data_IF_643088161709
#
_entry.id   IF_643088161709
#
_cell.length_a   1.000
_cell.length_b   1.000
_cell.length_c   1.000
_cell.angle_alpha   90.00
_cell.angle_beta   90.00
_cell.angle_gamma   90.00
#
_symmetry.space_group_name_H-M   'P 1'
#
loop_
_entity.id
_entity.type
_entity.pdbx_description
1 polymer ?
#
# COMPACT_ATOMS: atom_id res chain seq x y z
N UNK A 1 -16.62 14.78 2.06
CA UNK A 1 -16.95 15.14 0.24
C UNK A 1 -16.80 13.76 -0.12
N UNK A 2 -16.01 13.41 -0.65
CA UNK A 2 -15.69 12.02 -1.37
C UNK A 2 -16.18 10.90 -1.14
N UNK A 3 -16.89 10.72 0.53
CA UNK A 3 -17.21 9.91 0.68
C UNK A 3 -18.70 9.87 0.13
N UNK A 4 -19.41 11.20 0.50
CA UNK A 4 -21.11 11.14 -0.33
C UNK A 4 -20.97 10.85 -1.75
N UNK A 5 -19.76 11.52 -2.91
CA UNK A 5 -19.81 11.24 -3.88
C UNK A 5 -19.41 10.31 -4.58
N UNK A 6 -18.84 9.28 -3.95
CA UNK A 6 -18.89 7.91 -4.35
C UNK A 6 -19.76 6.78 -3.79
N UNK A 7 -20.69 7.23 -3.17
CA UNK A 7 -21.57 6.88 -2.23
C UNK A 7 -20.94 5.70 -1.45
N UNK A 8 -19.96 5.77 -0.83
CA UNK A 8 -19.07 4.96 0.14
C UNK A 8 -19.91 3.93 1.29
N UNK A 9 -20.74 4.26 1.51
CA UNK A 9 -21.73 3.96 2.68
C UNK A 9 -22.48 2.78 1.50
N UNK A 10 -22.61 3.10 0.55
CA UNK A 10 -23.77 1.87 0.17
C UNK A 10 -22.46 0.89 -0.91
N UNK A 11 -21.07 1.31 -1.11
CA UNK A 11 -20.47 0.64 -1.28
C UNK A 11 -19.78 -0.15 -0.69
N UNK A 12 -19.35 0.08 0.31
CA UNK A 12 -19.08 -0.83 1.13
C UNK A 12 -20.25 -2.09 2.26
N UNK A 13 -21.16 -1.59 2.06
CA UNK A 13 -22.23 -2.07 2.58
C UNK A 13 -22.31 -3.47 2.50
N UNK A 14 -23.06 -4.06 3.81
CA UNK A 14 -22.84 -5.55 3.71
C UNK A 14 -21.89 -6.12 4.32
N UNK A 15 -20.50 -5.44 4.33
CA UNK A 15 -18.89 -5.71 4.88
C UNK A 15 -18.84 -7.09 6.07
N UNK A 16 -18.68 -7.90 6.15
CA UNK A 16 -18.13 -8.54 7.40
C UNK A 16 -16.80 -8.40 7.52
N UNK A 17 -15.93 -7.80 6.80
CA UNK A 17 -14.91 -7.64 7.13
C UNK A 17 -13.73 -6.31 6.73
N UNK A 18 -13.09 -5.58 7.33
CA UNK A 18 -12.73 -4.59 7.01
C UNK A 18 -11.69 -5.20 5.25
N UNK A 19 -11.21 -6.07 5.19
CA UNK A 19 -10.60 -6.65 4.08
C UNK A 19 -11.84 -6.81 2.74
N UNK A 20 -13.04 -7.36 3.07
CA UNK A 20 -14.15 -7.31 2.15
C UNK A 20 -14.82 -6.17 1.84
N UNK A 21 -14.58 -4.70 2.76
CA UNK A 21 -14.64 -3.41 2.56
C UNK A 21 -13.80 -2.66 1.35
N UNK A 22 -12.69 -3.09 1.77
CA UNK A 22 -11.21 -2.69 0.95
C UNK A 22 -11.60 -3.38 -0.28
N UNK A 23 -11.97 -4.63 -0.81
CA UNK A 23 -12.28 -5.25 -1.98
C UNK A 23 -13.04 -4.38 -3.01
N UNK A 24 -14.42 -4.75 -2.00
CA UNK A 24 -15.45 -4.06 -2.16
C UNK A 24 -15.18 -2.88 -3.13
N UNK A 25 -14.50 -1.71 -2.54
CA UNK A 25 -13.55 -0.30 -2.90
C UNK A 25 -12.98 -0.63 -4.13
N UNK A 26 -11.87 -1.40 -4.27
CA UNK A 26 -10.74 -1.90 -5.24
C UNK A 26 -12.11 -2.27 -6.27
N UNK A 27 -12.81 -3.39 -6.11
CA UNK A 27 -13.72 -3.33 -7.15
C UNK A 27 -14.56 -2.16 -8.14
N UNK A 28 -15.01 -1.52 -6.76
CA UNK A 28 -15.99 0.07 -7.25
C UNK A 28 -14.73 1.02 -8.06
N UNK A 29 -13.67 0.85 -7.48
CA UNK A 29 -12.88 2.30 -8.33
C UNK A 29 -12.25 1.31 -9.73
N UNK A 30 -11.93 -0.27 -9.65
CA UNK A 30 -11.30 -0.62 -11.23
C UNK A 30 -12.79 -0.76 -12.11
N UNK A 31 -13.86 -0.25 -11.80
CA UNK A 31 -14.95 -0.25 -13.06
C UNK A 31 -15.44 0.95 -13.09
N UNK A 32 -15.30 1.84 -12.38
CA UNK A 32 -15.62 3.06 -12.47
C UNK A 32 -15.21 3.89 -14.19
N UNK A 33 -13.87 3.25 -14.65
CA UNK A 33 -13.25 4.41 -15.66
C UNK A 33 -12.49 3.05 -16.42
N UNK A 34 -11.90 3.45 -17.46
CA UNK A 34 -11.01 2.53 -18.07
C UNK A 34 -9.84 3.03 -17.82
N UNK A 35 -8.79 2.26 -17.85
CA UNK A 35 -7.15 2.44 -17.39
C UNK A 35 -6.81 2.91 -19.07
N UNK A 36 -6.47 4.43 -19.24
CA UNK A 36 -5.30 4.90 -20.15
C UNK A 36 -4.74 6.22 -19.90
N UNK A 37 -3.89 6.33 -20.78
CA UNK A 37 -3.11 7.54 -20.32
C UNK A 37 -3.59 8.80 -20.23
N UNK A 38 -2.62 9.62 -18.87
CA UNK A 38 -2.86 10.70 -18.47
C UNK A 38 -3.33 11.54 -19.39
N UNK A 39 -2.99 11.76 -20.57
CA UNK A 39 -2.91 13.02 -21.75
C UNK A 39 -4.07 13.69 -21.70
N UNK A 40 -4.46 15.19 -21.60
CA UNK A 40 -2.67 16.16 -21.85
C UNK A 40 -2.24 16.24 -20.72
N UNK A 41 -2.72 16.09 -19.63
CA UNK A 41 -2.27 16.88 -18.08
C UNK A 41 -2.24 15.72 -17.01
N UNK A 42 -0.96 15.97 -16.13
CA UNK A 42 -0.98 14.91 -15.06
C UNK A 42 -1.67 15.36 -13.99
N UNK A 43 -2.11 14.03 -13.53
CA UNK A 43 -3.27 14.51 -12.37
C UNK A 43 -2.89 14.74 -11.33
N UNK A 44 -3.80 15.60 -10.49
CA UNK A 44 -3.71 15.82 -9.25
C UNK A 44 -4.01 14.23 -8.17
N UNK A 45 -3.04 14.48 -7.34
CA UNK A 45 -3.00 12.65 -6.36
C UNK A 45 -4.46 12.94 -5.39
N UNK A 46 -5.38 13.49 -5.35
CA UNK A 46 -6.35 13.62 -4.60
C UNK A 46 -7.50 13.04 -5.26
N UNK A 47 -8.60 12.15 -4.83
CA UNK A 47 -10.28 11.25 -5.43
C UNK A 47 -10.54 12.61 -5.85
N UNK A 48 -10.94 13.64 -6.04
CA UNK A 48 -11.73 14.37 -6.24
C UNK A 48 -11.41 15.39 -7.60
N UNK A 49 -10.08 15.75 -7.81
CA UNK A 49 -9.42 15.89 -8.83
C UNK A 49 -9.78 14.78 -9.75
N UNK A 50 -9.26 13.50 -9.64
CA UNK A 50 -8.94 12.28 -10.09
C UNK A 50 -10.25 12.01 -10.86
N UNK A 51 -11.42 12.70 -9.95
CA UNK A 51 -12.78 11.95 -10.26
C UNK A 51 -13.57 13.22 -11.83
N UNK A 52 -13.35 14.32 -10.65
CA UNK A 52 -13.33 15.28 -11.82
C UNK A 52 -13.30 15.40 -13.05
N UNK A 53 -11.57 15.51 -13.52
CA UNK A 53 -10.50 14.59 -14.60
C UNK A 53 -11.33 13.43 -15.49
N UNK A 54 -11.92 12.50 -14.49
CA UNK A 54 -11.83 11.23 -15.56
C UNK A 54 -13.46 11.58 -16.20
N UNK A 55 -14.92 12.14 -15.27
CA UNK A 55 -15.63 12.35 -15.56
C UNK A 55 -15.91 13.60 -16.70
N UNK A 56 -14.96 14.89 -16.67
CA UNK A 56 -14.78 15.78 -17.66
C UNK A 56 -13.85 14.65 -19.18
N UNK A 57 -12.89 14.38 -18.81
CA UNK A 57 -12.65 14.03 -20.12
C UNK A 57 -13.00 12.29 -20.94
N UNK A 58 -13.54 11.84 -19.97
CA UNK A 58 -14.39 10.36 -20.15
C UNK A 58 -13.44 9.16 -19.91
N UNK A 59 -12.34 9.55 -19.55
CA UNK A 59 -11.02 8.93 -19.45
C UNK A 59 -9.90 9.47 -18.70
N UNK A 60 -8.67 8.67 -18.81
CA UNK A 60 -7.06 9.33 -18.78
C UNK A 60 -6.89 9.25 -17.31
N UNK A 61 -6.80 7.98 -16.76
CA UNK A 61 -6.16 7.57 -15.54
C UNK A 61 -5.71 5.84 -15.55
N UNK A 62 -4.50 6.20 -15.14
CA UNK A 62 -3.88 5.08 -15.14
C UNK A 62 -3.31 4.58 -13.69
N UNK A 63 -2.79 3.33 -13.24
CA UNK A 63 -3.04 2.69 -12.08
C UNK A 63 -2.72 3.70 -10.36
N UNK A 64 -1.61 4.60 -10.88
CA UNK A 64 -1.72 5.98 -9.90
C UNK A 64 -3.05 6.38 -9.73
N UNK A 65 -3.90 6.61 -10.82
CA UNK A 65 -5.04 7.64 -10.10
C UNK A 65 -5.98 6.94 -9.34
N UNK A 66 -6.28 5.29 -9.67
CA UNK A 66 -7.32 4.27 -9.58
C UNK A 66 -6.80 3.88 -7.94
N UNK A 67 -5.61 3.16 -8.02
CA UNK A 67 -5.03 3.25 -6.75
C UNK A 67 -5.10 4.98 -5.51
N UNK A 68 -5.11 5.85 -6.00
CA UNK A 68 -4.82 7.08 -5.47
C UNK A 68 -6.54 7.19 -4.79
N UNK A 69 -7.47 7.07 -6.05
CA UNK A 69 -8.97 6.77 -5.51
C UNK A 69 -9.41 6.12 -4.11
N UNK A 70 -8.50 4.71 -4.67
CA UNK A 70 -8.66 3.82 -3.06
C UNK A 70 -8.28 4.07 -2.32
N UNK A 71 -7.23 4.68 -2.15
CA UNK A 71 -6.13 5.33 -0.60
C UNK A 71 -7.02 6.32 -0.11
N UNK A 72 -7.90 7.39 -0.59
CA UNK A 72 -8.49 8.37 -0.21
C UNK A 72 -9.91 8.13 -0.21
N UNK A 73 -10.28 6.90 -0.39
CA UNK A 73 -11.60 6.11 -0.43
C UNK A 73 -11.47 5.28 1.04
N UNK A 74 -9.83 4.78 1.58
CA UNK A 74 -9.45 4.45 2.67
C UNK A 74 -9.81 4.96 3.96
N UNK A 75 -8.89 6.08 3.47
CA UNK A 75 -9.18 7.38 4.92
C UNK A 75 -10.59 7.94 4.73
N UNK A 76 -11.72 7.70 3.83
CA UNK A 76 -13.23 8.24 4.11
C UNK A 76 -13.73 7.28 5.23
N UNK A 77 -13.30 6.27 4.98
CA UNK A 77 -13.65 5.21 6.21
C UNK A 77 -13.07 5.19 7.07
N UNK A 78 -11.77 5.71 7.35
CA UNK A 78 -10.88 6.36 8.88
C UNK A 78 -9.86 5.54 8.71
N UNK A 79 -9.28 4.51 7.88
CA UNK A 79 -8.20 3.73 7.73
C UNK A 79 -7.39 3.95 7.03
N UNK A 80 -5.89 3.86 7.63
CA UNK A 80 -4.77 4.47 7.24
C UNK A 80 -4.29 3.56 5.88
N UNK A 81 -4.13 4.24 4.72
CA UNK A 81 -3.69 3.87 3.84
C UNK A 81 -2.72 4.53 3.19
N UNK A 82 -1.64 4.47 2.11
CA UNK A 82 -0.76 5.43 1.28
C UNK A 82 -0.53 4.41 0.30
N UNK A 83 -0.01 5.32 -0.72
CA UNK A 83 0.66 5.14 -2.09
C UNK A 83 1.61 4.24 -1.94
N UNK A 84 2.20 3.51 -2.65
CA UNK A 84 3.02 3.01 -2.64
C UNK A 84 3.62 2.32 -4.36
N UNK A 85 4.41 2.29 -4.39
CA UNK A 85 5.21 1.93 -5.86
C UNK A 85 6.03 0.58 -5.75
N UNK A 86 5.83 0.19 -6.90
CA UNK A 86 6.65 -0.94 -7.59
C UNK A 86 7.34 -0.99 -8.85
N UNK A 87 7.71 -1.67 -9.42
CA UNK A 87 8.36 -1.40 -10.59
C UNK A 87 7.22 -1.20 -11.49
N UNK A 88 7.44 -0.04 -12.36
CA UNK A 88 6.19 0.43 -13.52
C UNK A 88 5.02 0.62 -12.82
N UNK A 89 4.60 0.26 -11.56
CA UNK A 89 3.14 0.35 -10.78
C UNK A 89 3.28 0.80 -9.78
N UNK A 90 1.81 1.64 -9.52
CA UNK A 90 1.63 2.53 -8.22
C UNK A 90 0.00 1.56 -7.70
N UNK A 91 0.22 1.60 -6.54
CA UNK A 91 -0.63 0.37 -5.73
C UNK A 91 -1.21 0.64 -4.62
N UNK A 92 -2.00 0.41 -3.98
CA UNK A 92 -2.43 0.67 -2.63
C UNK A 92 -1.94 -0.09 -1.29
N UNK A 93 -1.17 0.34 -0.50
CA UNK A 93 -1.49 0.02 0.97
C UNK A 93 -1.65 0.55 1.87
N UNK A 94 -2.76 -0.78 2.82
CA UNK A 94 -3.63 -0.04 3.52
C UNK A 94 -3.40 -0.88 5.22
N UNK A 95 -3.67 0.04 6.20
CA UNK A 95 -3.33 -0.77 7.25
C UNK A 95 -4.99 -1.58 7.62
N UNK A 96 -4.76 -2.99 7.83
CA UNK A 96 -6.00 -3.60 8.38
C UNK A 96 -5.72 -4.37 10.08
N UNK A 97 -7.10 -3.92 10.73
CA UNK A 97 -7.11 -4.12 12.25
C UNK A 97 -7.14 -6.15 11.90
N UNK A 98 -7.65 -6.01 11.30
CA UNK A 98 -7.91 -8.21 11.55
C UNK A 98 -6.77 -8.50 11.63
N UNK A 99 -5.87 -8.11 11.01
CA UNK A 99 -4.73 -8.88 10.89
C UNK A 99 -3.60 -8.07 11.40
N UNK A 100 -3.83 -7.06 12.06
CA UNK A 100 -2.53 -5.77 12.57
C UNK A 100 -1.29 -5.46 11.63
N UNK A 101 -1.71 -5.48 10.60
CA UNK A 101 -0.96 -5.54 9.54
C UNK A 101 -1.44 -4.68 8.05
N UNK A 102 0.22 -4.10 7.56
CA UNK A 102 -0.53 -3.24 6.50
C UNK A 102 -0.37 -4.70 5.05
N UNK A 103 -1.92 -3.83 3.84
CA UNK A 103 -1.75 -5.36 2.81
C UNK A 103 -1.78 -4.25 1.39
N UNK A 104 -1.23 -4.71 0.80
CA UNK A 104 -1.17 -4.87 -0.73
C UNK A 104 -2.28 -4.56 -1.28
N UNK A 105 -3.10 -3.59 -2.07
CA UNK A 105 -4.29 -4.32 -2.31
C UNK A 105 -4.44 -3.00 -4.02
N UNK A 106 -4.35 -3.48 -5.33
CA UNK A 106 -4.48 -2.82 -6.19
C UNK A 106 -6.20 -2.98 -6.90
N UNK A 107 -6.10 -2.01 -7.68
CA UNK A 107 -7.78 -1.41 -8.07
C UNK A 107 -7.22 -1.52 -9.88
N UNK A 108 -6.31 -1.77 -10.15
CA UNK A 108 -5.81 -1.14 -11.36
C UNK A 108 -6.12 -2.65 -12.23
N UNK A 109 -6.86 -2.52 -13.28
CA UNK A 109 -7.11 -3.70 -14.12
C UNK A 109 -8.35 -4.75 -13.76
N UNK A 110 -7.70 -5.04 -12.31
CA UNK A 110 -8.77 -5.74 -11.54
C UNK A 110 -8.93 -5.58 -10.36
N UNK A 111 -9.25 -5.67 -9.25
CA UNK A 111 -9.54 -5.21 -7.89
C UNK A 111 -8.76 -6.60 -7.55
N UNK A 112 -7.65 -6.75 -6.53
CA UNK A 112 -6.22 -7.89 -6.22
C UNK A 112 -6.33 -7.34 -4.97
N UNK A 113 -5.53 -8.37 -4.41
CA UNK A 113 -4.65 -8.50 -2.98
C UNK A 113 -3.84 -9.50 -3.63
N UNK A 114 -2.86 -9.91 -2.96
CA UNK A 114 -1.75 -11.07 -3.18
C UNK A 114 -1.98 -12.09 -1.23
N UNK A 115 -2.29 -12.89 -1.43
CA UNK A 115 -1.40 -13.47 -0.01
C UNK A 115 -0.57 -15.39 -0.33
N UNK A 116 0.04 -15.20 0.79
CA UNK A 116 1.13 -16.19 0.98
C UNK A 116 0.31 -17.59 0.91
N UNK A 117 0.56 -18.40 0.16
CA UNK A 117 -0.18 -19.45 -0.14
C UNK A 117 0.26 -20.73 1.15
N UNK A 118 0.79 -20.36 1.79
CA UNK A 118 0.89 -21.26 3.07
C UNK A 118 0.89 -21.23 4.06
N UNK A 119 0.75 -19.55 4.43
CA UNK A 119 -0.22 -19.39 5.17
C UNK A 119 -1.86 -18.77 5.24
N UNK A 120 -2.24 -18.44 3.96
CA UNK A 120 -3.52 -18.07 3.71
C UNK A 120 -3.57 -16.24 4.12
N UNK A 121 -2.26 -15.75 4.79
CA UNK A 121 -2.36 -14.34 4.97
C UNK A 121 -2.58 -13.59 3.89
N UNK A 122 -2.87 -12.52 3.81
CA UNK A 122 -3.05 -11.30 3.05
C UNK A 122 -1.46 -10.71 3.31
N UNK A 123 -0.69 -9.69 2.53
CA UNK A 123 1.03 -9.70 1.95
C UNK A 123 0.69 -8.16 1.92
N UNK A 124 2.11 -7.16 2.45
CA UNK A 124 2.66 -6.06 2.05
C UNK A 124 3.41 -6.12 1.26
N UNK A 125 3.81 -4.93 0.33
CA UNK A 125 4.75 -5.27 -0.24
C UNK A 125 6.31 -5.46 0.18
N UNK A 126 6.42 -5.74 1.37
CA UNK A 126 8.07 -5.86 1.45
C UNK A 126 8.19 -7.18 1.42
N UNK A 127 6.78 -7.56 1.83
CA UNK A 127 6.94 -9.11 2.43
C UNK A 127 6.92 -9.77 0.58
N UNK A 128 6.16 -9.36 -0.29
CA UNK A 128 6.27 -9.35 -1.51
C UNK A 128 7.59 -9.06 -2.75
N UNK A 129 8.17 -8.25 -1.69
CA UNK A 129 9.77 -8.07 -2.50
C UNK A 129 10.56 -9.18 -1.89
N UNK A 130 10.58 -9.39 -0.30
CA UNK A 130 11.26 -10.71 -0.11
C UNK A 130 10.68 -12.19 -0.88
N UNK A 131 9.76 -12.49 -1.34
CA UNK A 131 9.17 -13.05 -1.74
C UNK A 131 9.39 -13.73 -3.18
N UNK A 132 9.61 -12.27 -3.95
CA UNK A 132 10.33 -12.06 -5.07
C UNK A 132 11.56 -11.91 -5.37
N UNK A 133 12.37 -12.10 -4.37
CA UNK A 133 14.10 -12.19 -4.60
C UNK A 133 14.06 -13.36 -3.70
N UNK A 134 13.80 -14.19 -3.80
CA UNK A 134 13.80 -15.41 -3.48
C UNK A 134 13.52 -16.17 -4.52
N UNK A 135 12.50 -16.03 -5.30
CA UNK A 135 11.40 -16.82 -6.24
C UNK A 135 12.58 -16.23 -7.56
N UNK A 136 12.82 -14.93 -8.26
CA UNK A 136 13.44 -14.97 -9.38
C UNK A 136 15.32 -14.36 -8.84
N UNK A 137 15.41 -14.22 -7.98
CA UNK A 137 17.04 -13.93 -7.43
C UNK A 137 17.64 -14.44 -6.27
N UNK A 138 17.57 -15.80 -5.86
CA UNK A 138 17.82 -16.54 -5.01
C UNK A 138 19.33 -16.41 -4.56
N UNK A 139 19.86 -16.02 -3.68
CA UNK A 139 21.36 -15.81 -3.21
C UNK A 139 21.92 -14.66 -3.92
N UNK A 140 21.46 -13.57 -4.89
CA UNK A 140 21.74 -12.67 -5.74
C UNK A 140 21.38 -11.62 -5.29
N UNK A 141 22.26 -10.49 -5.25
CA UNK A 141 22.16 -8.90 -5.81
C UNK A 141 21.66 -8.28 -6.58
N UNK A 142 20.65 -7.95 -6.98
CA UNK A 142 19.96 -7.10 -8.34
C UNK A 142 20.95 -6.18 -8.99
N UNK A 143 21.62 -6.44 -10.19
CA UNK A 143 22.17 -5.12 -10.94
C UNK A 143 21.23 -4.88 -11.93
N UNK A 144 21.15 -3.46 -10.93
CA UNK A 144 20.24 -2.39 -11.47
C UNK A 144 20.14 -2.47 -13.17
N UNK A 145 21.58 -2.48 -14.13
CA UNK A 145 22.13 -2.14 -15.29
C UNK A 145 21.39 -3.64 -15.82
N UNK A 146 21.94 -5.07 -15.67
CA UNK A 146 22.02 -6.10 -16.35
C UNK A 146 21.30 -6.89 -16.19
N UNK A 147 19.97 -7.00 -14.89
CA UNK A 147 19.16 -7.26 -14.64
C UNK A 147 17.97 -7.11 -15.34
N UNK A 148 16.95 -8.21 -15.91
CA UNK A 148 15.66 -7.68 -16.08
C UNK A 148 15.10 -8.20 -14.62
N UNK A 149 14.27 -6.97 -13.87
CA UNK A 149 13.58 -7.14 -13.16
C UNK A 149 12.28 -6.78 -12.96
N UNK A 150 11.52 -6.30 -13.99
CA UNK A 150 10.58 -5.92 -14.50
C UNK A 150 9.66 -6.57 -14.35
N UNK A 151 7.94 -6.88 -14.71
CA UNK A 151 6.92 -7.65 -15.11
C UNK A 151 7.78 -9.48 -15.52
N UNK A 152 8.17 -9.87 -13.97
CA UNK A 152 8.69 -11.14 -14.64
C UNK A 152 8.02 -11.89 -15.28
N UNK A 153 8.20 -13.09 -16.17
CA UNK A 153 7.31 -14.60 -15.80
C UNK A 153 7.37 -14.98 -15.12
N UNK A 154 5.88 -15.67 -14.38
CA UNK A 154 6.28 -16.66 -13.77
C UNK A 154 7.09 -17.96 -13.88
N UNK A 155 7.74 -18.37 -13.41
CA UNK A 155 8.68 -19.60 -13.69
C UNK A 155 7.95 -20.82 -14.15
N UNK A 156 8.55 -21.62 -15.29
CA UNK A 156 7.75 -22.95 -15.48
C UNK A 156 7.68 -24.00 -14.45
N UNK A 157 9.01 -23.88 -14.17
CA UNK A 157 9.70 -24.86 -13.01
C UNK A 157 9.93 -24.94 -11.68
N UNK A 158 8.59 -23.46 -11.12
CA UNK A 158 8.58 -23.07 -9.93
C UNK A 158 7.27 -22.65 -9.63
N UNK A 159 6.56 -23.38 -8.81
CA UNK A 159 5.08 -22.50 -8.57
C UNK A 159 5.53 -21.41 -7.58
N UNK A 160 4.90 -20.06 -7.91
CA UNK A 160 4.99 -19.26 -6.91
C UNK A 160 4.65 -19.25 -5.42
N UNK A 161 5.63 -18.67 -4.58
CA UNK A 161 4.77 -18.31 -3.13
C UNK A 161 3.51 -17.93 -3.37
N UNK A 162 3.10 -17.18 -4.04
CA UNK A 162 1.91 -16.16 -3.51
C UNK A 162 0.42 -16.45 -4.68
N UNK A 163 -0.47 -16.18 -4.41
CA UNK A 163 -1.61 -16.49 -4.90
C UNK A 163 -2.51 -14.82 -5.00
N UNK A 164 -3.41 -14.65 -5.85
CA UNK A 164 -4.41 -13.65 -5.56
C UNK A 164 -5.86 -13.57 -5.34
N UNK A 165 -6.21 -13.25 -4.20
CA UNK A 165 -7.44 -13.11 -4.05
C UNK A 165 -8.28 -11.89 -4.81
N UNK A 166 -9.46 -12.03 -4.85
CA UNK A 166 -9.99 -10.85 -5.80
C UNK A 166 -11.45 -11.41 -5.31
N UNK A 167 -12.46 -9.87 -5.22
CA UNK A 167 -14.25 -10.05 -6.11
C UNK A 167 -14.16 -11.19 -7.32
N UNK A 168 -13.38 -10.04 -8.22
CA UNK A 168 -14.28 -10.47 -9.54
C UNK A 168 -12.53 -11.45 -10.49
N UNK A 169 -12.54 -12.58 -10.59
CA UNK A 169 -11.47 -13.67 -11.49
C UNK A 169 -11.28 -13.41 -12.74
N UNK A 170 -10.84 -12.40 -13.34
CA UNK A 170 -11.24 -12.71 -15.22
C UNK A 170 -9.94 -13.50 -15.34
N UNK A 171 -9.71 -14.15 -16.48
CA UNK A 171 -9.12 -15.04 -16.93
C UNK A 171 -7.40 -14.05 -17.35
N UNK A 172 -6.55 -14.77 -17.30
CA UNK A 172 -5.23 -14.15 -17.78
C UNK A 172 -4.62 -12.75 -17.04
N UNK A 173 -4.87 -12.70 -15.91
CA UNK A 173 -4.37 -11.41 -14.96
C UNK A 173 -2.80 -11.93 -14.39
N UNK A 174 -2.13 -10.51 -14.53
CA UNK A 174 -0.95 -11.28 -13.91
C UNK A 174 -0.74 -11.17 -12.39
N UNK A 175 0.48 -11.77 -11.92
CA UNK A 175 0.23 -11.78 -10.33
C UNK A 175 0.77 -10.15 -10.35
N UNK A 176 0.42 -9.46 -10.68
CA UNK A 176 0.96 -7.62 -9.98
C UNK A 176 1.49 -7.36 -8.21
N UNK A 177 1.92 -7.01 -8.07
CA UNK A 177 2.29 -6.64 -6.51
C UNK A 177 3.93 -7.92 -6.39
N UNK A 178 3.46 -9.28 -6.99
CA UNK A 178 4.84 -10.04 -6.89
C UNK A 178 5.36 -9.94 -7.95
N UNK A 179 5.43 -10.03 -8.74
CA UNK A 179 6.03 -10.00 -10.28
C UNK A 179 7.37 -8.72 -10.70
N UNK A 180 6.46 -7.68 -9.85
CA UNK A 180 7.33 -6.61 -10.20
C UNK A 180 7.57 -5.55 -8.79
N UNK A 181 8.00 -6.63 -7.82
CA UNK A 181 8.39 -6.11 -6.71
C UNK A 181 9.95 -5.97 -6.24
N UNK A 182 10.11 -6.23 -7.65
CA UNK A 182 11.99 -5.92 -7.29
C UNK A 182 12.42 -4.70 -6.65
N UNK A 183 11.58 -3.36 -6.62
CA UNK A 183 11.99 -2.30 -6.11
C UNK A 183 11.21 -1.58 -6.04
N UNK A 184 10.63 -1.03 -4.44
CA UNK A 184 9.65 -0.32 -3.63
C UNK A 184 9.73 0.57 -3.28
N UNK A 185 9.05 1.73 -3.10
CA UNK A 185 9.36 2.97 -2.79
C UNK A 185 7.66 3.90 -2.27
N UNK A 186 7.57 4.71 -1.72
CA UNK A 186 6.33 5.36 -0.78
C UNK A 186 6.56 6.51 -0.80
N UNK A 187 5.22 7.48 -1.48
CA UNK A 187 4.94 8.79 -0.43
C UNK A 187 4.87 8.76 0.98
N UNK A 188 5.46 9.21 1.91
CA UNK A 188 5.73 9.66 3.35
C UNK A 188 4.58 10.76 3.82
N UNK A 189 3.87 11.24 2.62
CA UNK A 189 2.90 11.83 3.18
C UNK A 189 1.59 11.35 2.44
N UNK A 190 0.19 12.13 2.80
CA UNK A 190 -1.14 11.20 2.62
C UNK A 190 -2.00 12.60 2.38
N UNK A 191 -1.53 13.99 2.57
CA UNK A 191 -2.50 15.08 3.10
C UNK A 191 -2.70 15.60 1.61
N UNK A 192 -2.84 15.38 0.31
CA UNK A 192 -3.14 16.11 -1.10
C UNK A 192 -4.20 16.63 -1.35
N UNK A 193 -5.46 16.37 -0.38
CA UNK A 193 -6.16 17.28 -0.26
C UNK A 193 -6.25 18.38 0.33
N UNK A 194 -5.29 18.26 1.60
CA UNK A 194 -5.04 20.06 2.24
C UNK A 194 -4.38 20.50 1.70
N UNK A 195 -2.99 19.52 1.10
CA UNK A 195 -1.70 20.35 0.55
C UNK A 195 -1.30 19.62 -0.74
N UNK A 196 -1.91 19.87 -1.92
CA UNK A 196 -2.55 19.45 -3.13
C UNK A 196 -0.28 19.01 -3.87
N UNK A 197 0.68 20.47 -3.03
CA UNK A 197 2.28 20.26 -3.64
C UNK A 197 2.52 20.14 -2.21
N UNK A 198 3.91 19.30 -2.54
CA UNK A 198 5.18 19.04 -3.53
C UNK A 198 4.61 17.70 -4.08
N UNK A 199 4.36 17.38 -5.36
CA UNK A 199 3.86 15.88 -5.87
C UNK A 199 4.97 16.06 -7.07
N UNK A 200 4.56 14.60 -7.52
CA UNK A 200 5.66 14.23 -8.65
C UNK A 200 5.21 15.19 -9.70
N UNK A 201 5.81 15.69 -10.76
CA UNK A 201 5.05 16.47 -12.03
C UNK A 201 4.62 15.02 -13.12
N UNK A 202 5.48 14.30 -13.23
CA UNK A 202 5.34 13.26 -13.98
C UNK A 202 5.30 11.85 -13.43
N UNK A 203 5.20 10.75 -13.04
CA UNK A 203 5.19 9.95 -12.68
C UNK A 203 5.17 8.71 -14.00
N UNK A 204 6.41 8.45 -14.08
CA UNK A 204 7.03 7.20 -14.86
C UNK A 204 8.20 6.67 -14.73
N UNK A 205 8.83 5.70 -15.22
CA UNK A 205 10.38 5.17 -14.72
C UNK A 205 11.65 6.05 -14.70
N UNK A 206 11.14 7.55 -15.09
CA UNK A 206 12.20 8.83 -15.51
C UNK A 206 11.75 9.91 -14.19
N UNK A 207 11.00 9.27 -13.18
CA UNK A 207 10.84 10.07 -11.96
C UNK A 207 11.51 10.79 -11.15
N UNK A 208 12.36 11.52 -11.11
CA UNK A 208 13.16 12.30 -9.99
C UNK A 208 12.69 12.72 -9.14
N UNK A 209 11.22 12.67 -8.60
CA UNK A 209 10.70 13.17 -7.41
C UNK A 209 11.56 12.74 -6.19
N UNK A 210 12.14 13.71 -5.48
CA UNK A 210 12.96 13.28 -4.18
C UNK A 210 11.99 13.48 -2.61
N UNK A 211 10.89 13.09 -3.54
CA UNK A 211 9.60 12.92 -2.09
C UNK A 211 9.64 11.72 -1.76
N UNK A 212 9.96 10.95 -2.14
CA UNK A 212 9.90 9.56 -1.95
C UNK A 212 10.93 8.46 -1.19
N UNK A 213 10.36 7.91 0.33
CA UNK A 213 11.13 7.22 0.62
C UNK A 213 11.32 5.52 0.36
N UNK A 214 12.10 5.18 -0.09
CA UNK A 214 12.76 3.77 -0.67
C UNK A 214 13.22 2.89 -0.16
N UNK A 215 13.06 1.93 -0.11
CA UNK A 215 13.82 0.51 0.67
C UNK A 215 14.64 -0.16 -0.19
N UNK A 216 15.51 -0.18 0.68
CA UNK A 216 16.73 -0.46 0.27
C UNK A 216 17.57 -1.80 0.87
N UNK A 217 18.29 -3.04 1.27
CA UNK A 217 18.78 -4.14 1.80
C UNK A 217 20.22 -4.27 1.04
N UNK A 218 20.69 -5.79 1.12
CA UNK A 218 21.93 -6.28 0.72
C UNK A 218 21.65 -6.94 -0.57
N UNK A 219 20.13 -7.14 -0.90
CA UNK A 219 20.11 -7.15 -2.45
C UNK A 219 19.33 -6.28 -3.31
N UNK A 220 18.88 -5.41 -2.96
CA UNK A 220 18.52 -4.37 -3.75
C UNK A 220 19.27 -3.00 -3.19
N UNK A 221 20.45 -2.81 -3.49
CA UNK A 221 21.17 -1.53 -3.61
C UNK A 221 20.62 -0.41 -4.34
N UNK A 222 20.81 1.03 -2.75
CA UNK A 222 20.38 2.40 -3.42
C UNK A 222 20.25 2.37 -5.01
N UNK A 223 19.27 2.71 -5.45
CA UNK A 223 19.20 3.37 -7.11
C UNK A 223 19.35 4.78 -6.90
N UNK A 224 20.49 5.27 -7.56
CA UNK A 224 21.45 6.60 -7.81
C UNK A 224 20.71 7.73 -8.24
N UNK A 225 18.93 7.99 -8.54
CA UNK A 225 17.74 8.56 -9.08
C UNK A 225 17.56 9.23 -8.09
N UNK A 226 17.33 8.70 -6.58
CA UNK A 226 16.81 9.28 -5.21
C UNK A 226 17.73 9.52 -4.27
N UNK A 227 17.30 9.80 -3.08
CA UNK A 227 18.04 10.72 -2.35
C UNK A 227 17.37 10.00 -0.69
N UNK A 228 16.11 9.58 -0.66
CA UNK A 228 15.86 9.08 0.82
C UNK A 228 15.67 7.47 0.43
N UNK A 229 16.35 6.70 1.59
CA UNK A 229 16.56 5.40 1.49
C UNK A 229 16.06 4.61 3.25
N UNK A 230 15.71 4.14 2.94
CA UNK A 230 15.55 2.98 4.44
C UNK A 230 15.42 1.34 4.40
N UNK A 231 15.92 0.72 5.45
CA UNK A 231 16.56 -0.56 5.69
C UNK A 231 15.50 -0.80 6.85
N UNK A 232 14.58 -0.01 7.46
CA UNK A 232 13.91 -0.12 8.77
C UNK A 232 12.48 -0.61 7.83
N UNK A 233 12.23 -1.81 8.39
CA UNK A 233 10.64 -1.52 7.98
C UNK A 233 9.75 -0.74 8.48
N UNK A 234 9.68 -0.87 9.79
CA UNK A 234 8.62 0.26 10.45
C UNK A 234 8.92 2.10 9.63
N UNK A 235 9.68 2.25 9.11
CA UNK A 235 9.19 3.64 8.47
C UNK A 235 8.31 3.51 7.39
N UNK A 236 8.40 2.75 6.79
CA UNK A 236 7.32 2.33 5.83
C UNK A 236 6.12 1.60 6.38
N UNK A 237 6.50 0.96 7.40
CA UNK A 237 5.37 -0.28 7.57
C UNK A 237 5.04 0.12 9.01
N UNK A 238 5.06 1.52 9.78
CA UNK A 238 4.66 1.13 11.54
C UNK A 238 3.02 0.67 11.77
N UNK A 239 3.38 0.19 13.06
CA UNK A 239 2.30 -0.74 13.80
C UNK A 239 1.09 0.35 14.21
N UNK A 240 0.02 0.14 13.48
CA UNK A 240 -1.62 1.47 14.18
C UNK A 240 -2.33 1.09 14.65
N UNK A 241 -2.91 1.49 15.29
CA UNK A 241 -3.97 0.89 16.54
C UNK A 241 -3.54 -0.04 17.61
N UNK A 242 -2.05 0.22 17.65
CA UNK A 242 -1.62 -1.24 18.71
C UNK A 242 -1.19 -0.14 19.17
N UNK A 243 -0.64 -0.57 20.41
CA UNK A 243 0.15 -0.41 21.44
C UNK A 243 1.07 -1.29 22.31
N UNK A 244 2.00 -0.39 22.13
CA UNK A 244 3.61 -1.41 22.58
C UNK A 244 4.14 -0.92 24.19
N UNK A 245 3.83 -2.33 25.08
CA UNK A 245 4.23 -1.98 26.45
C UNK A 245 5.55 -2.54 26.69
N UNK A 246 6.56 -1.51 27.07
CA UNK A 246 7.70 -2.03 27.84
C UNK A 246 7.33 -2.17 29.01
N UNK A 247 8.05 -3.31 29.83
CA UNK A 247 7.61 -3.66 31.30
C UNK A 247 9.10 -3.75 32.19
N UNK A 248 8.63 -2.68 33.00
CA UNK A 248 10.16 -3.41 33.61
C UNK A 248 9.91 -2.85 35.29
N UNK A 249 10.28 -4.01 36.25
CA UNK A 249 10.41 -4.14 37.37
C UNK A 249 11.18 -2.96 38.64
N UNK A 250 10.61 -2.31 39.70
CA UNK A 250 11.51 -1.66 40.22
C UNK A 250 12.07 -1.75 41.32
N UNK A 251 12.98 -1.36 41.67
CA UNK A 251 13.83 -1.48 42.97
C UNK A 251 13.19 -1.83 43.94
N UNK A 252 12.89 -3.36 44.27
CA UNK A 252 12.43 -4.23 45.56
C UNK A 252 11.47 -5.44 45.13
N UNK A 253 10.96 -4.89 43.33
CA UNK A 253 9.95 -6.26 43.36
C UNK A 253 8.61 -6.06 43.83
N UNK A 254 8.38 -4.31 44.43
CA UNK A 254 7.52 -4.02 44.74
C UNK A 254 6.48 -3.32 44.08
N UNK A 255 7.14 -2.73 42.59
CA UNK A 255 6.85 -1.97 41.61
C UNK A 255 6.34 -2.33 40.13
N UNK A 256 5.81 -2.33 39.44
CA UNK A 256 5.93 -2.32 37.67
C UNK A 256 5.75 -0.72 36.87
N UNK A 257 6.60 -0.97 36.43
CA UNK A 257 6.73 0.33 35.72
C UNK A 257 6.38 0.05 34.18
N UNK A 258 5.32 0.89 33.69
CA UNK A 258 4.85 0.64 31.86
C UNK A 258 5.19 1.65 31.70
N UNK A 259 5.98 1.41 30.12
CA UNK A 259 6.02 2.59 29.23
C UNK A 259 4.95 2.41 28.44
N UNK A 260 4.05 2.72 27.51
CA UNK A 260 3.08 2.78 26.74
C UNK A 260 3.70 3.56 25.13
N UNK A 261 4.03 2.65 24.01
CA UNK A 261 4.35 3.10 22.81
C UNK A 261 2.75 3.35 21.94
N UNK A 262 2.65 4.05 20.77
CA UNK A 262 1.51 4.42 19.72
C UNK A 262 2.43 4.66 18.32
N UNK A 263 1.85 4.20 17.41
CA UNK A 263 2.10 4.83 16.28
C UNK A 263 0.32 5.10 15.67
N UNK A 264 -0.68 5.98 16.09
CA UNK A 264 -1.70 5.94 15.50
C UNK A 264 -2.08 7.22 15.47
N UNK A 265 -2.29 7.67 14.41
CA UNK A 265 -2.83 9.24 13.71
C UNK A 265 -4.18 9.61 14.35
N UNK A 266 -4.49 10.94 15.27
CA UNK A 266 -5.22 11.44 15.45
C UNK A 266 -5.35 11.09 17.60
N UNK A 267 -4.43 10.01 17.56
CA UNK A 267 -4.41 9.55 19.30
C UNK A 267 -4.21 10.40 20.12
N UNK A 268 -5.18 10.17 21.03
CA UNK A 268 -5.61 11.61 22.10
C UNK A 268 -4.78 11.19 23.64
N UNK A 269 -5.02 9.83 24.36
CA UNK A 269 -4.17 9.81 25.49
C UNK A 269 -4.40 7.84 25.40
N UNK A 270 -3.95 7.40 26.38
CA UNK A 270 -4.16 6.41 27.08
C UNK A 270 -5.26 6.39 28.37
N UNK A 271 -6.02 5.28 28.25
CA UNK A 271 -6.77 5.00 29.23
C UNK A 271 -6.63 3.20 29.61
N UNK A 272 -6.17 3.57 31.29
CA UNK A 272 -5.69 2.59 32.08
C UNK A 272 -6.48 1.82 33.27
N UNK A 273 -7.35 0.90 33.18
CA UNK A 273 -7.99 0.49 34.34
C UNK A 273 -7.57 -0.42 34.73
N UNK A 274 -7.13 -0.46 36.23
CA UNK A 274 -6.59 -1.77 37.29
C UNK A 274 -6.97 -2.22 37.96
N UNK A 275 -8.17 -1.47 37.95
CA UNK A 275 -9.53 -2.03 39.28
C UNK A 275 -10.73 -2.69 38.55
N UNK A 276 -11.15 -2.37 37.41
CA UNK A 276 -12.65 -1.93 36.67
C UNK A 276 -13.53 -1.02 37.14
N UNK A 277 -12.76 0.06 37.88
CA UNK A 277 -13.61 1.46 38.32
C UNK A 277 -13.68 2.56 37.38
N UNK A 278 -13.23 2.40 36.29
CA UNK A 278 -13.21 3.60 35.25
C UNK A 278 -12.30 4.86 35.50
#
# INVERSE_FOLDING_TARGET
ELRARVNLDEVISGNRTQLDAVMKMARYVSKYWRNMSPWPEYPAWNALSILDRIEYAGGGGYCLMLNAVLVDMCKACGWQAHLSHIDIHEVCEVWNDEFGKWIFVDADYVNHYNYNVKTGLPLHLQELHDLYLDYYFPGKTLDWMNDKFTWQPIREDLAPPVERGSITSPKNVQLSGFINAAYLFMSPRNNFFEKPTPRCLNQNHTSTWDGFIQWYDNRTPPRRQFSWFTDRPRDMYPDLNLVHIDAVQGFGNDRLFLRFETYTPNFCHFEVDVDDMG
#
